data_IF_160462976716
#
_entry.id   IF_160462976716
#
_cell.length_a   1.000
_cell.length_b   1.000
_cell.length_c   1.000
_cell.angle_alpha   90.00
_cell.angle_beta   90.00
_cell.angle_gamma   90.00
#
_symmetry.space_group_name_H-M   'P 1'
#
loop_
_entity.id
_entity.type
_entity.pdbx_description
1 polymer ?
#
# COMPACT_ATOMS: atom_id res chain seq x y z
N UNK A 1 -35.32 14.48 -76.56
CA UNK A 1 -34.19 14.26 -75.87
C UNK A 1 -34.08 15.08 -74.31
N UNK A 2 -34.83 15.04 -73.35
CA UNK A 2 -35.16 15.71 -72.29
C UNK A 2 -35.53 14.87 -70.89
N UNK A 3 -35.93 13.65 -70.82
CA UNK A 3 -36.06 12.87 -69.83
C UNK A 3 -35.44 11.63 -69.36
N UNK A 4 -34.36 11.75 -69.85
CA UNK A 4 -33.26 10.93 -69.83
C UNK A 4 -32.53 11.50 -68.39
N UNK A 5 -32.07 12.81 -68.15
CA UNK A 5 -31.76 13.76 -66.86
C UNK A 5 -32.17 13.60 -65.54
N UNK A 6 -33.49 13.60 -65.44
CA UNK A 6 -34.31 13.38 -64.25
C UNK A 6 -34.27 12.23 -63.20
N UNK A 7 -33.52 10.83 -63.74
CA UNK A 7 -33.36 9.67 -63.08
C UNK A 7 -32.21 9.26 -62.65
N UNK A 8 -30.89 10.59 -62.76
CA UNK A 8 -29.72 9.94 -62.24
C UNK A 8 -29.52 10.65 -60.92
N UNK A 9 -30.50 11.54 -60.32
CA UNK A 9 -30.17 12.82 -59.19
C UNK A 9 -30.59 11.78 -58.06
N UNK A 10 -31.93 11.02 -58.22
CA UNK A 10 -32.43 10.36 -56.88
C UNK A 10 -31.62 8.90 -56.44
N UNK A 11 -30.72 8.56 -56.85
CA UNK A 11 -30.10 7.50 -56.73
C UNK A 11 -29.15 7.45 -55.72
N UNK A 12 -28.24 9.19 -55.66
CA UNK A 12 -26.81 9.22 -54.85
C UNK A 12 -27.67 9.88 -53.23
N UNK A 13 -28.84 9.93 -53.23
CA UNK A 13 -29.41 10.75 -52.09
C UNK A 13 -29.57 9.31 -50.59
N UNK A 14 -29.40 7.94 -51.27
CA UNK A 14 -30.10 7.51 -50.14
C UNK A 14 -28.43 6.49 -49.54
N UNK A 15 -27.53 7.17 -50.04
CA UNK A 15 -26.23 6.47 -49.52
C UNK A 15 -25.84 6.36 -48.58
N UNK A 16 -26.15 7.77 -47.89
CA UNK A 16 -25.14 8.68 -46.89
C UNK A 16 -25.75 8.57 -45.91
N UNK A 17 -26.63 7.83 -45.03
CA UNK A 17 -27.14 7.72 -44.14
C UNK A 17 -27.01 6.41 -43.46
N UNK A 18 -26.44 5.64 -43.77
CA UNK A 18 -26.02 4.52 -43.29
C UNK A 18 -24.96 3.86 -42.50
N UNK A 19 -23.56 5.43 -42.10
CA UNK A 19 -22.73 5.23 -41.26
C UNK A 19 -22.50 5.98 -40.03
N UNK A 20 -23.68 6.25 -39.29
CA UNK A 20 -23.91 7.05 -37.89
C UNK A 20 -24.71 5.87 -37.40
N UNK A 21 -24.26 4.40 -37.65
CA UNK A 21 -24.43 3.21 -36.66
C UNK A 21 -23.01 3.02 -35.27
N UNK A 22 -23.90 3.40 -34.26
CA UNK A 22 -23.06 2.85 -33.41
C UNK A 22 -21.38 2.52 -33.06
N UNK A 23 -20.47 3.41 -32.72
CA UNK A 23 -19.41 2.54 -31.84
C UNK A 23 -20.05 3.64 -30.65
N UNK A 24 -20.88 2.76 -29.80
CA UNK A 24 -21.13 2.28 -27.91
C UNK A 24 -20.28 1.21 -27.99
N UNK A 25 -18.64 1.83 -28.01
CA UNK A 25 -17.88 0.47 -27.36
C UNK A 25 -18.75 0.50 -26.11
N UNK A 26 -19.46 -0.58 -25.91
CA UNK A 26 -19.67 -1.17 -24.60
C UNK A 26 -18.23 -1.18 -23.45
N UNK A 27 -17.67 0.47 -22.90
CA UNK A 27 -16.99 -0.01 -21.94
C UNK A 27 -18.12 -0.49 -20.87
N UNK A 28 -17.35 -1.94 -20.67
CA UNK A 28 -18.05 -2.77 -19.70
C UNK A 28 -17.17 -1.75 -18.25
N UNK A 29 -17.83 -1.28 -17.77
CA UNK A 29 -17.23 -0.50 -16.78
C UNK A 29 -16.67 -1.15 -15.75
N UNK A 30 -15.66 -1.62 -15.54
CA UNK A 30 -15.35 -1.78 -14.07
C UNK A 30 -15.65 -0.96 -12.95
N UNK A 31 -16.46 -1.73 -11.94
CA UNK A 31 -17.08 -0.75 -11.22
C UNK A 31 -15.88 -0.28 -10.75
N UNK A 32 -15.72 1.09 -10.06
CA UNK A 32 -15.22 1.98 -9.18
C UNK A 32 -14.20 1.36 -8.28
N UNK A 33 -12.80 1.47 -8.27
CA UNK A 33 -11.92 0.75 -7.12
C UNK A 33 -12.38 1.79 -6.26
N UNK A 34 -12.63 1.13 -4.98
CA UNK A 34 -13.09 1.31 -3.51
C UNK A 34 -12.73 0.87 -2.33
N UNK A 35 -12.17 2.00 -1.37
CA UNK A 35 -11.46 1.26 0.05
C UNK A 35 -11.96 0.20 0.60
N UNK A 36 -12.91 -0.07 0.64
CA UNK A 36 -13.53 -0.76 1.70
C UNK A 36 -13.61 -2.11 0.99
N UNK A 37 -13.44 -2.44 -0.62
CA UNK A 37 -13.65 -3.74 -1.39
C UNK A 37 -12.34 -3.91 -1.74
N UNK A 38 -11.56 -3.03 -2.57
CA UNK A 38 -10.09 -2.87 -2.70
C UNK A 38 -8.87 -2.81 -2.64
N UNK A 39 -9.01 -2.01 -1.54
CA UNK A 39 -7.81 -1.58 -1.18
C UNK A 39 -7.46 -2.17 0.09
N UNK A 40 -8.57 -1.83 1.21
CA UNK A 40 -8.62 -2.12 2.30
C UNK A 40 -7.91 -4.27 2.56
N UNK A 41 -8.40 -4.72 1.53
CA UNK A 41 -7.95 -6.08 1.49
C UNK A 41 -6.01 -6.08 1.60
N UNK A 42 -5.40 -4.92 0.25
CA UNK A 42 -4.25 -4.41 0.21
C UNK A 42 -3.22 -4.05 1.34
N UNK A 43 -4.13 -3.11 2.04
CA UNK A 43 -3.68 -2.27 3.46
C UNK A 43 -3.26 -3.54 4.36
N UNK A 44 -4.45 -4.47 4.41
CA UNK A 44 -4.60 -5.12 5.91
C UNK A 44 -3.76 -6.89 5.45
N UNK A 45 -3.38 -6.89 4.21
CA UNK A 45 -2.27 -7.58 3.95
C UNK A 45 -0.77 -6.96 3.90
N UNK A 46 -0.49 -5.94 3.60
CA UNK A 46 0.90 -5.45 3.47
C UNK A 46 1.43 -4.43 4.44
N UNK A 47 0.48 -3.79 4.52
CA UNK A 47 1.08 -2.30 5.35
C UNK A 47 0.05 -2.31 6.88
N UNK A 48 -0.54 -2.47 7.48
CA UNK A 48 -0.81 -2.47 8.94
C UNK A 48 -0.24 -3.36 9.62
N UNK A 49 0.99 -4.30 9.18
CA UNK A 49 1.49 -4.84 10.31
C UNK A 49 2.83 -3.48 10.78
N UNK A 50 2.72 -2.88 10.68
CA UNK A 50 3.54 -1.48 10.43
C UNK A 50 2.93 -0.79 10.61
N UNK A 51 2.06 -0.52 9.86
CA UNK A 51 1.15 0.85 9.99
C UNK A 51 -0.16 0.71 10.92
N UNK A 52 0.08 0.36 11.85
CA UNK A 52 -1.35 0.55 13.10
C UNK A 52 -0.34 1.88 14.42
N UNK A 53 -1.41 1.75 15.44
CA UNK A 53 -0.72 2.54 16.28
C UNK A 53 -0.06 1.40 17.62
N UNK A 54 0.77 2.01 18.08
CA UNK A 54 1.99 1.03 18.66
C UNK A 54 2.86 0.22 18.09
N UNK A 55 2.91 0.57 16.81
CA UNK A 55 4.13 0.00 15.72
C UNK A 55 4.77 1.28 15.03
N UNK A 56 5.99 0.40 13.91
CA UNK A 56 6.78 1.49 13.93
C UNK A 56 6.41 2.64 12.85
N UNK A 57 5.58 2.67 12.21
CA UNK A 57 5.40 3.36 11.21
C UNK A 57 4.21 4.89 11.85
N UNK A 58 5.05 5.84 11.00
CA UNK A 58 4.28 6.98 11.70
C UNK A 58 2.62 7.16 11.78
N UNK A 59 2.08 6.28 11.03
CA UNK A 59 0.92 6.94 10.55
C UNK A 59 -0.49 5.28 10.59
N UNK A 60 -1.56 5.27 10.80
CA UNK A 60 -2.61 3.86 10.97
C UNK A 60 -2.73 4.19 9.58
N UNK A 61 -2.69 2.68 8.89
CA UNK A 61 -3.88 2.54 7.78
C UNK A 61 -5.16 1.61 8.18
N UNK A 62 -5.61 1.61 9.02
CA UNK A 62 -6.71 0.73 9.32
C UNK A 62 -7.71 0.82 8.86
N UNK A 63 -8.44 2.59 9.05
CA UNK A 63 -9.61 2.39 8.58
C UNK A 63 -9.53 3.74 7.41
N UNK A 64 -10.52 3.46 6.48
CA UNK A 64 -10.85 4.88 5.65
C UNK A 64 -10.44 6.48 5.73
N UNK A 65 -10.57 6.69 7.31
CA UNK A 65 -10.63 8.13 7.60
C UNK A 65 -9.29 8.42 7.85
N UNK A 66 -8.74 7.01 8.60
CA UNK A 66 -6.87 7.12 8.44
C UNK A 66 -6.26 7.14 7.08
N UNK A 67 -6.34 6.50 6.39
CA UNK A 67 -5.99 6.41 4.85
C UNK A 67 -6.14 7.63 4.06
N UNK A 68 -7.23 7.91 4.17
CA UNK A 68 -7.64 8.74 3.31
C UNK A 68 -6.92 10.06 2.67
N UNK A 69 -6.48 10.73 4.18
CA UNK A 69 -5.80 11.58 3.98
C UNK A 69 -4.66 11.62 3.11
N UNK A 70 -3.80 10.65 3.23
CA UNK A 70 -2.48 10.11 3.12
C UNK A 70 -2.44 9.65 1.71
N UNK A 71 -3.91 9.28 0.78
CA UNK A 71 -3.86 8.66 -0.32
C UNK A 71 -3.04 8.91 -1.42
N UNK A 72 -2.64 10.52 -1.28
CA UNK A 72 -1.58 10.85 -2.40
C UNK A 72 -0.38 9.97 -2.36
N UNK A 73 0.31 10.02 -1.13
CA UNK A 73 1.25 9.97 -0.35
C UNK A 73 1.65 7.92 -0.67
N UNK A 74 0.82 7.46 -0.39
CA UNK A 74 0.42 6.04 -0.31
C UNK A 74 0.93 5.58 -2.16
N UNK A 75 -0.08 6.21 -2.75
CA UNK A 75 -0.02 6.06 -4.27
C UNK A 75 1.62 6.37 -4.83
N UNK A 76 2.42 7.54 -4.45
CA UNK A 76 3.75 7.47 -4.70
C UNK A 76 4.36 6.82 -4.30
N UNK A 77 4.32 6.68 -2.79
CA UNK A 77 5.44 5.18 -2.42
C UNK A 77 4.95 3.77 -3.03
N UNK A 78 4.18 3.62 -3.29
CA UNK A 78 3.84 2.33 -3.95
C UNK A 78 3.61 2.19 -5.05
N UNK A 79 3.70 3.50 -5.76
CA UNK A 79 3.49 3.51 -7.39
C UNK A 79 5.62 3.27 -7.58
N UNK A 80 6.33 3.44 -6.90
CA UNK A 80 7.73 3.84 -7.12
C UNK A 80 8.14 2.57 -6.43
N UNK A 81 7.55 2.05 -5.61
CA UNK A 81 7.90 0.51 -5.24
C UNK A 81 8.88 0.74 -3.43
N UNK A 82 8.86 1.87 -3.16
CA UNK A 82 9.26 2.22 -1.94
C UNK A 82 8.55 1.53 -0.50
N UNK A 83 7.11 1.44 -1.05
CA UNK A 83 6.38 0.72 -0.04
C UNK A 83 5.73 -0.51 -0.72
N UNK A 84 5.69 -1.56 0.08
CA UNK A 84 6.30 -1.86 1.24
C UNK A 84 7.83 -2.34 1.00
N UNK A 85 8.23 -2.02 2.29
CA UNK A 85 9.76 -1.54 2.48
C UNK A 85 10.43 -3.29 2.29
N UNK A 86 10.61 -3.19 0.29
CA UNK A 86 10.85 -4.84 0.44
C UNK A 86 11.86 -5.14 -0.59
N UNK A 87 13.02 -5.02 -0.66
CA UNK A 87 14.44 -4.65 -1.24
C UNK A 87 14.95 -6.36 -2.02
N UNK A 88 14.71 -7.45 -1.49
CA UNK A 88 15.06 -8.27 -2.40
C UNK A 88 15.06 -8.31 -3.76
N UNK A 89 15.89 -8.47 -4.72
CA UNK A 89 15.62 -8.59 -6.37
C UNK A 89 14.85 -10.27 -6.59
N UNK A 90 13.76 -9.89 -7.39
CA UNK A 90 12.75 -10.89 -7.89
C UNK A 90 13.25 -11.72 -8.44
N UNK A 91 14.65 -11.62 -9.39
CA UNK A 91 15.16 -12.61 -9.73
C UNK A 91 15.84 -13.94 -8.95
N UNK A 92 16.15 -13.24 -7.79
CA UNK A 92 17.19 -14.17 -7.41
C UNK A 92 16.73 -14.66 -5.62
N UNK A 93 16.20 -15.96 -6.05
CA UNK A 93 15.20 -16.95 -4.91
C UNK A 93 13.58 -16.45 -4.68
N UNK A 94 13.52 -17.20 -4.09
CA UNK A 94 11.50 -17.49 -3.43
C UNK A 94 11.61 -16.61 -2.07
N UNK A 95 11.18 -16.26 -1.36
CA UNK A 95 11.10 -15.65 -0.47
C UNK A 95 10.08 -15.73 0.27
N UNK A 96 9.55 -16.30 1.40
CA UNK A 96 8.58 -16.79 2.09
C UNK A 96 7.56 -15.87 2.86
N UNK A 97 8.39 -15.14 3.37
CA UNK A 97 7.62 -13.73 3.79
C UNK A 97 7.77 -12.09 2.79
N UNK A 98 7.72 -12.62 1.54
CA UNK A 98 7.69 -11.52 0.61
C UNK A 98 6.06 -10.36 0.55
N UNK A 99 6.81 -9.40 0.89
CA UNK A 99 6.09 -8.34 1.12
C UNK A 99 5.81 -7.71 0.19
N UNK A 100 6.39 -7.64 -1.01
CA UNK A 100 6.23 -6.99 -2.11
C UNK A 100 4.49 -6.89 -2.68
N UNK A 101 3.89 -6.13 -3.54
CA UNK A 101 2.63 -6.29 -3.89
C UNK A 101 2.58 -6.60 -5.23
N UNK A 102 2.04 -7.13 -6.15
CA UNK A 102 1.66 -7.64 -6.91
C UNK A 102 1.79 -6.56 -8.15
N UNK A 103 1.66 -6.52 -9.42
CA UNK A 103 1.15 -5.39 -10.25
C UNK A 103 -0.17 -4.77 -10.21
N UNK A 104 -1.05 -5.92 -10.47
CA UNK A 104 -2.37 -5.62 -9.68
C UNK A 104 -2.84 -4.68 -8.68
N UNK A 105 -2.14 -4.85 -7.59
CA UNK A 105 -2.61 -4.25 -6.37
C UNK A 105 -1.70 -3.34 -6.89
N UNK A 106 -1.09 -2.94 -6.75
CA UNK A 106 -0.30 -1.38 -7.15
C UNK A 106 -1.10 -0.47 -8.24
N UNK A 107 -1.29 -1.51 -9.34
CA UNK A 107 -2.76 -0.65 -10.49
C UNK A 107 -3.89 -0.30 -9.47
N UNK A 108 -4.63 -0.86 -8.88
CA UNK A 108 -5.65 -0.94 -8.01
C UNK A 108 -5.59 0.28 -7.09
N UNK A 109 -4.33 0.65 -5.93
CA UNK A 109 -4.22 1.48 -5.42
C UNK A 109 -3.84 2.97 -5.99
N UNK A 110 -3.23 2.90 -7.35
CA UNK A 110 -3.10 3.78 -8.10
C UNK A 110 -4.23 4.53 -8.79
N UNK A 111 -4.85 3.23 -8.91
CA UNK A 111 -6.62 3.61 -9.46
C UNK A 111 -7.67 4.57 -9.03
N UNK A 112 -7.45 3.55 -7.46
CA UNK A 112 -8.32 4.11 -6.50
C UNK A 112 -8.27 5.71 -6.11
N UNK A 113 -6.40 6.31 -6.18
CA UNK A 113 -6.28 7.89 -5.47
C UNK A 113 -6.51 8.41 -7.00
N UNK A 114 -6.35 8.11 -8.61
CA UNK A 114 -6.70 8.64 -9.38
C UNK A 114 -7.62 9.28 -9.53
N UNK A 115 -8.91 8.21 -8.93
CA UNK A 115 -10.23 8.16 -9.23
C UNK A 115 -11.06 9.14 -8.36
N UNK A 116 -10.22 9.63 -6.85
CA UNK A 116 -11.29 10.22 -6.12
C UNK A 116 -11.05 9.66 -4.64
N UNK A 117 -9.87 8.58 -4.65
CA UNK A 117 -10.28 7.66 -3.37
C UNK A 117 -11.42 7.55 -2.59
N UNK A 118 -12.26 7.07 -3.42
CA UNK A 118 -13.55 6.86 -2.51
C UNK A 118 -13.96 5.50 -1.58
N UNK A 119 -14.43 5.58 -0.24
CA UNK A 119 -14.69 4.76 0.55
C UNK A 119 -15.67 3.71 -0.03
N UNK A 120 -16.42 3.39 -0.91
CA UNK A 120 -17.17 2.61 -1.44
C UNK A 120 -18.35 1.98 -0.30
N UNK A 121 -18.58 1.21 -0.23
CA UNK A 121 -19.60 0.26 0.64
C UNK A 121 -18.67 -0.13 1.86
N UNK A 122 -19.29 0.44 3.09
CA UNK A 122 -18.69 -0.32 4.26
C UNK A 122 -18.94 -1.57 4.71
N UNK A 123 -19.99 -2.49 3.74
CA UNK A 123 -20.32 -3.73 4.20
C UNK A 123 -19.16 -4.52 3.59
N UNK A 124 -18.43 -3.96 2.22
CA UNK A 124 -17.70 -5.15 1.65
C UNK A 124 -16.00 -4.64 2.11
N UNK A 125 -16.66 -4.12 3.68
CA UNK A 125 -14.63 -3.89 4.28
C UNK A 125 -14.54 -5.88 4.57
N UNK A 126 -13.81 -6.04 4.78
CA UNK A 126 -13.00 -7.16 5.06
C UNK A 126 -12.66 -7.30 6.64
N UNK A 127 -12.88 -8.34 7.17
CA UNK A 127 -12.95 -8.38 8.59
C UNK A 127 -10.66 -8.28 8.97
N UNK A 128 -11.05 -7.23 9.68
CA UNK A 128 -9.61 -7.12 10.76
C UNK A 128 -8.92 -8.49 10.77
N UNK A 129 -7.18 -8.62 9.97
CA UNK A 129 -6.98 -9.45 10.51
C UNK A 129 -6.74 -9.73 12.10
N UNK A 130 -6.25 -10.60 12.87
CA UNK A 130 -5.68 -10.48 13.94
C UNK A 130 -4.24 -10.30 14.22
N UNK A 131 -3.90 -8.98 14.59
CA UNK A 131 -2.25 -8.53 14.40
C UNK A 131 -2.05 -9.10 16.06
N UNK A 132 -0.85 -9.73 15.96
CA UNK A 132 0.01 -9.58 17.34
C UNK A 132 0.45 -8.75 17.93
N UNK A 133 0.14 -8.38 18.79
CA UNK A 133 0.44 -7.10 20.47
C UNK A 133 1.41 -7.96 20.79
N UNK A 134 2.72 -6.89 21.03
CA UNK A 134 3.94 -7.22 21.38
C UNK A 134 4.98 -8.39 20.66
N UNK A 135 5.61 -9.36 21.20
CA UNK A 135 6.56 -10.10 20.97
C UNK A 135 6.14 -11.08 19.45
N UNK A 136 6.17 -10.93 18.02
CA UNK A 136 5.72 -11.76 17.40
C UNK A 136 6.38 -13.21 17.15
N UNK A 137 7.83 -13.14 17.90
CA UNK A 137 7.74 -14.60 18.60
C UNK A 137 7.52 -15.28 19.41
N UNK A 138 6.31 -14.89 20.27
CA UNK A 138 5.85 -15.00 21.64
C UNK A 138 7.23 -14.65 22.65
N UNK A 139 6.42 -15.06 23.57
CA UNK A 139 7.51 -14.47 24.91
C UNK A 139 8.81 -14.87 25.24
N UNK A 140 9.56 -13.83 24.74
CA UNK A 140 10.69 -14.05 24.74
C UNK A 140 11.41 -14.82 26.45
N UNK A 141 12.56 -15.76 25.67
CA UNK A 141 13.40 -16.06 27.23
C UNK A 141 14.04 -14.83 27.90
N UNK A 142 14.49 -13.95 26.46
CA UNK A 142 15.32 -13.04 27.15
C UNK A 142 15.11 -11.80 26.49
N UNK A 143 15.46 -10.58 27.05
CA UNK A 143 15.51 -9.29 26.42
C UNK A 143 16.32 -8.48 26.40
N UNK A 144 17.34 -8.02 25.88
CA UNK A 144 18.21 -6.99 25.58
C UNK A 144 18.13 -6.11 25.63
N UNK A 145 18.45 -4.92 26.51
CA UNK A 145 17.87 -3.21 25.67
C UNK A 145 19.59 -2.66 25.41
N UNK A 146 20.15 -2.07 24.43
CA UNK A 146 20.49 -1.11 24.41
C UNK A 146 21.17 -0.27 25.33
N UNK A 147 22.36 -0.14 25.99
CA UNK A 147 22.85 0.56 27.34
C UNK A 147 22.99 2.07 27.30
N UNK A 148 22.95 2.66 26.09
CA UNK A 148 22.91 4.04 26.18
C UNK A 148 22.01 4.31 24.92
N UNK A 149 21.11 5.57 24.91
CA UNK A 149 20.31 6.34 23.52
C UNK A 149 21.34 6.27 22.90
N UNK A 150 20.83 6.23 21.66
CA UNK A 150 21.04 7.32 20.29
C UNK A 150 20.60 8.15 19.65
N UNK A 151 20.60 9.29 19.67
CA UNK A 151 20.06 10.61 19.34
C UNK A 151 19.90 10.42 17.73
N UNK A 152 19.19 9.57 16.90
CA UNK A 152 19.23 9.95 15.20
C UNK A 152 18.71 11.40 14.90
N UNK A 153 19.64 11.72 14.06
CA UNK A 153 19.79 13.21 13.27
C UNK A 153 18.48 13.16 12.37
N UNK A 154 17.84 14.20 12.42
CA UNK A 154 16.86 14.41 11.67
C UNK A 154 16.91 14.71 10.03
N UNK A 155 18.42 14.69 9.99
CA UNK A 155 18.82 14.82 8.12
C UNK A 155 19.93 14.00 8.22
N UNK A 156 20.51 13.74 6.91
CA UNK A 156 21.87 12.62 6.71
C UNK A 156 21.48 11.67 6.44
N UNK A 157 23.14 10.82 6.13
CA UNK A 157 23.40 9.62 6.40
C UNK A 157 23.32 9.32 8.23
N UNK A 158 22.81 8.10 8.61
CA UNK A 158 23.14 7.42 10.05
C UNK A 158 24.12 6.37 9.91
N UNK A 159 25.60 6.62 10.16
CA UNK A 159 26.43 5.50 10.46
C UNK A 159 26.02 4.77 11.27
N UNK A 160 26.73 3.37 10.56
CA UNK A 160 26.51 2.17 11.74
C UNK A 160 26.67 2.11 13.25
N UNK A 161 25.87 2.22 13.98
CA UNK A 161 26.25 2.14 15.58
C UNK A 161 26.55 0.30 16.15
N UNK A 162 27.57 0.59 17.02
CA UNK A 162 27.49 -1.00 17.51
C UNK A 162 27.41 -0.88 19.01
N UNK A 163 26.50 -1.16 19.65
CA UNK A 163 26.33 -1.80 20.90
C UNK A 163 26.32 -3.16 20.92
N UNK A 164 27.72 -3.14 22.35
CA UNK A 164 27.65 -4.21 23.26
C UNK A 164 26.75 -4.50 24.23
N UNK A 165 25.82 -6.05 24.28
CA UNK A 165 25.42 -6.00 25.60
C UNK A 165 25.89 -7.12 26.18
N UNK A 166 25.97 -7.05 27.55
CA UNK A 166 26.16 -8.61 27.86
C UNK A 166 25.49 -9.36 28.22
N UNK A 167 25.31 -10.73 27.72
CA UNK A 167 24.18 -11.78 27.50
C UNK A 167 24.65 -12.10 29.07
N UNK A 168 25.87 -12.50 29.62
CA UNK A 168 25.74 -12.90 30.88
C UNK A 168 25.25 -14.35 30.82
N UNK A 169 25.78 -15.46 30.04
CA UNK A 169 25.39 -16.87 29.62
C UNK A 169 26.81 -17.46 30.29
N UNK A 170 26.67 -18.68 31.19
CA UNK A 170 27.67 -19.11 31.42
C UNK A 170 27.68 -20.68 30.66
N UNK A 171 26.79 -20.72 29.78
CA UNK A 171 26.97 -21.72 28.68
C UNK A 171 26.54 -21.32 27.38
N UNK A 172 27.01 -22.14 26.23
CA UNK A 172 26.70 -22.03 25.42
C UNK A 172 24.99 -22.15 24.69
N UNK A 173 24.02 -21.21 24.19
CA UNK A 173 23.00 -21.35 24.18
C UNK A 173 22.55 -21.25 22.71
N UNK A 174 21.82 -21.64 22.19
CA UNK A 174 21.09 -21.83 20.54
C UNK A 174 19.96 -21.13 20.39
N UNK A 175 20.14 -20.19 19.38
CA UNK A 175 18.85 -19.14 19.22
C UNK A 175 18.29 -19.30 17.98
N UNK A 176 16.76 -19.87 18.70
CA UNK A 176 15.92 -20.05 17.75
C UNK A 176 14.90 -19.24 17.13
N UNK A 177 14.89 -17.44 17.54
CA UNK A 177 14.46 -16.55 17.31
C UNK A 177 14.85 -15.44 17.83
N UNK A 178 14.68 -14.05 16.68
CA UNK A 178 15.55 -13.02 17.92
C UNK A 178 14.16 -11.79 16.72
N UNK A 179 14.04 -10.79 17.80
CA UNK A 179 12.90 -10.10 17.52
C UNK A 179 13.64 -8.48 17.77
N UNK A 180 13.62 -7.39 17.00
CA UNK A 180 13.93 -6.21 17.50
C UNK A 180 12.84 -5.35 17.81
N UNK A 181 12.91 -4.64 18.62
CA UNK A 181 11.95 -3.81 18.60
C UNK A 181 12.00 -2.62 19.27
N UNK A 182 11.50 -1.53 18.98
CA UNK A 182 11.61 -0.21 19.56
C UNK A 182 10.53 -0.07 20.41
N UNK A 183 11.18 0.31 21.96
CA UNK A 183 10.53 0.90 22.98
C UNK A 183 9.86 2.01 22.15
N UNK A 184 8.21 2.60 22.46
CA UNK A 184 7.86 3.19 22.40
C UNK A 184 8.71 4.46 23.27
N UNK A 185 9.14 5.82 22.85
CA UNK A 185 9.90 6.65 23.60
C UNK A 185 8.50 7.64 24.10
N UNK A 186 8.43 7.96 25.25
CA UNK A 186 7.43 8.99 25.04
C UNK A 186 7.59 9.95 24.68
N UNK A 187 7.62 10.70 24.27
CA UNK A 187 8.40 12.04 23.59
C UNK A 187 7.39 12.86 24.07
N UNK A 188 8.41 13.28 25.41
CA UNK A 188 7.47 14.32 26.23
C UNK A 188 8.18 15.53 25.34
N UNK A 189 6.72 16.51 24.31
CA UNK A 189 6.83 17.50 23.69
C UNK A 189 6.80 16.83 22.42
N UNK A 190 5.76 16.61 21.93
CA UNK A 190 5.06 16.54 20.28
C UNK A 190 4.52 17.92 20.40
N UNK A 191 5.73 18.85 19.49
CA UNK A 191 5.46 19.81 19.14
C UNK A 191 4.71 19.19 17.75
N UNK A 192 3.19 19.65 17.61
CA UNK A 192 2.77 19.69 16.54
C UNK A 192 3.22 19.73 15.35
N UNK A 193 3.15 19.03 14.53
CA UNK A 193 3.04 19.47 13.09
C UNK A 193 2.33 19.54 12.63
N UNK A 194 3.01 21.53 12.36
CA UNK A 194 2.20 22.47 11.41
C UNK A 194 1.66 21.40 10.40
N UNK A 195 0.53 22.38 9.84
CA UNK A 195 0.06 22.84 9.21
C UNK A 195 0.41 22.99 7.37
#
# INVERSE_FOLDING_TARGET
>A
MRMARLLAVASLGCLVLAVAGSNAASSAGNAPVTFSKDIAPILYKSCVGCHRPGEIAPMSLITYKEVRPWAKAIREKVATRQMPPWHPDPQFGKWENDLRLSQKEVDAVVSWVDSGAAEGNPKDLPAMPKLTSGWQIGEPDMIFQMPTEFTVPAEGAVPYQHFSVPTNFKEDRYVQALEAQQIPIEVSGAGAFGE
#
